data_IF_176199476314
#
_entry.id   IF_176199476314
#
_cell.length_a   1.000
_cell.length_b   1.000
_cell.length_c   1.000
_cell.angle_alpha   90.00
_cell.angle_beta   90.00
_cell.angle_gamma   90.00
#
_symmetry.space_group_name_H-M   'P 1'
#
loop_
_entity.id
_entity.type
_entity.pdbx_description
1 polymer ?
#
# COMPACT_ATOMS: atom_id res chain seq x y z
N UNK A 1 -4.95 -1.23 -7.70
CA UNK A 1 -5.48 -0.94 -6.55
C UNK A 1 -6.26 -2.56 -6.01
N UNK A 2 -6.24 -2.87 -5.00
CA UNK A 2 -6.77 -3.90 -4.61
C UNK A 2 -7.64 -4.17 -3.36
N UNK A 3 -8.70 -3.01 -3.61
CA UNK A 3 -9.29 -2.76 -2.78
C UNK A 3 -10.76 -2.88 -3.23
N UNK A 4 -11.82 -3.40 -2.80
CA UNK A 4 -12.89 -3.45 -3.72
C UNK A 4 -13.97 -1.95 -3.76
N UNK A 5 -14.09 -1.60 -2.72
CA UNK A 5 -14.61 -0.48 -2.27
C UNK A 5 -14.16 1.13 -2.90
N UNK A 6 -12.70 0.80 -3.99
CA UNK A 6 -12.46 1.98 -4.12
C UNK A 6 -12.97 2.01 -6.01
N UNK A 7 -13.81 3.14 -6.73
CA UNK A 7 -13.70 3.05 -8.31
C UNK A 7 -12.49 2.59 -9.08
N UNK A 8 -11.35 2.87 -8.50
CA UNK A 8 -10.25 2.63 -9.04
C UNK A 8 -9.57 0.79 -8.91
N UNK A 9 -10.22 0.14 -8.48
CA UNK A 9 -9.98 -1.52 -7.95
C UNK A 9 -9.96 -2.40 -9.06
N UNK A 10 -9.26 -2.96 -9.00
CA UNK A 10 -9.06 -3.76 -10.49
C UNK A 10 -8.98 -5.40 -9.84
N UNK A 11 -9.36 -5.92 -10.04
CA UNK A 11 -9.10 -7.52 -10.37
C UNK A 11 -7.30 -7.77 -11.09
N UNK A 12 -7.10 -9.41 -10.04
CA UNK A 12 -5.47 -9.53 -10.15
C UNK A 12 -5.50 -10.22 -11.63
N UNK A 13 -6.08 -10.43 -12.63
CA UNK A 13 -6.30 -10.65 -13.40
C UNK A 13 -5.58 -9.23 -15.11
N UNK A 14 -6.48 -8.61 -14.70
CA UNK A 14 -6.49 -7.34 -15.27
C UNK A 14 -5.13 -6.12 -14.74
N UNK A 15 -4.72 -6.20 -13.53
CA UNK A 15 -3.63 -5.84 -12.91
C UNK A 15 -2.44 -6.85 -13.97
N UNK A 16 -2.35 -8.21 -14.13
CA UNK A 16 -1.68 -8.98 -14.74
C UNK A 16 -1.73 -7.91 -16.24
N UNK A 17 -2.89 -8.00 -17.01
CA UNK A 17 -2.70 -7.29 -18.07
C UNK A 17 -2.13 -5.81 -18.32
N UNK A 18 -2.39 -5.34 -17.77
CA UNK A 18 -1.63 -4.02 -17.33
C UNK A 18 -0.15 -3.94 -17.29
N UNK A 19 0.38 -4.15 -15.88
CA UNK A 19 1.63 -4.93 -15.80
C UNK A 19 2.48 -5.43 -17.19
N UNK A 20 2.31 -6.46 -17.66
CA UNK A 20 2.79 -7.01 -18.74
C UNK A 20 3.32 -5.31 -19.85
N UNK A 21 2.46 -4.54 -20.19
CA UNK A 21 2.66 -3.34 -20.70
C UNK A 21 3.78 -2.32 -19.98
N UNK A 22 3.57 -2.41 -19.12
CA UNK A 22 5.36 -1.41 -18.39
C UNK A 22 6.19 -1.88 -18.66
N UNK A 23 7.07 -0.63 -19.18
CA UNK A 23 8.26 -0.84 -19.06
C UNK A 23 9.10 -1.24 -17.94
N UNK A 24 10.39 -2.08 -18.09
CA UNK A 24 11.65 -2.57 -17.50
C UNK A 24 11.29 -0.29 -16.65
N UNK A 25 12.11 -1.17 -15.52
CA UNK A 25 12.40 0.24 -14.63
C UNK A 25 11.64 0.93 -14.12
N UNK A 26 10.55 0.73 -14.58
CA UNK A 26 8.89 1.37 -13.87
C UNK A 26 8.31 0.58 -12.58
N UNK A 27 8.82 1.00 -11.50
CA UNK A 27 7.90 -0.13 -10.74
C UNK A 27 6.71 -0.25 -10.20
N UNK A 28 6.27 -1.07 -10.30
CA UNK A 28 4.53 -1.49 -10.60
C UNK A 28 3.78 -1.74 -8.90
N UNK A 29 2.99 -1.00 -8.23
CA UNK A 29 2.91 -0.79 -7.35
C UNK A 29 1.52 -1.72 -6.73
N UNK A 30 1.08 -2.10 -6.20
CA UNK A 30 -0.01 -2.95 -5.55
C UNK A 30 -0.61 -2.02 -4.23
N UNK A 31 -1.52 -1.38 -4.18
CA UNK A 31 -2.38 -0.84 -3.27
C UNK A 31 -3.02 -1.60 -2.08
N UNK A 32 -3.30 -2.17 -1.28
CA UNK A 32 -3.99 -3.01 -0.36
C UNK A 32 -4.64 -2.28 0.74
N UNK A 33 -5.36 -2.28 1.42
CA UNK A 33 -6.20 -1.65 2.41
C UNK A 33 -6.69 -3.08 3.55
N UNK A 34 -6.07 -2.95 4.64
CA UNK A 34 -6.45 -4.14 5.38
C UNK A 34 -6.51 -5.70 4.55
N UNK A 35 -5.69 -5.68 3.94
CA UNK A 35 -5.67 -7.21 3.20
C UNK A 35 -5.12 -8.16 3.87
N UNK A 36 -5.72 -9.60 4.01
CA UNK A 36 -4.82 -10.76 4.44
C UNK A 36 -4.00 -11.34 3.34
N UNK A 37 -3.33 -12.46 4.21
CA UNK A 37 -2.32 -13.15 3.16
C UNK A 37 -2.56 -13.76 2.41
N UNK A 38 -3.61 -14.02 2.12
CA UNK A 38 -4.82 -14.71 1.05
C UNK A 38 -4.57 -13.98 -0.21
N UNK A 39 -5.50 -12.63 0.12
CA UNK A 39 -6.43 -11.69 -0.77
C UNK A 39 -4.05 -11.26 -1.47
N UNK A 40 -3.77 -11.03 -0.84
CA UNK A 40 -1.92 -10.35 -1.11
C UNK A 40 -1.90 -11.67 -2.40
N UNK A 41 -1.62 -12.66 -1.26
CA UNK A 41 -1.08 -13.92 -2.58
C UNK A 41 -1.90 -13.96 -3.68
N UNK A 42 -2.49 -13.97 -3.91
CA UNK A 42 -3.45 -14.34 -4.79
C UNK A 42 -3.48 -13.71 -6.09
N UNK A 43 -3.33 -12.02 -5.37
CA UNK A 43 -3.11 -11.11 -6.45
C UNK A 43 -1.48 -11.32 -7.11
N UNK A 44 -0.65 -11.67 -6.06
CA UNK A 44 0.54 -11.67 -6.36
C UNK A 44 1.12 -13.05 -7.09
N UNK A 45 0.07 -13.85 -6.92
CA UNK A 45 0.16 -14.73 -7.93
C UNK A 45 0.17 -15.03 -9.59
N UNK A 46 -0.73 -13.68 -9.79
CA UNK A 46 -1.16 -13.43 -11.30
C UNK A 46 -0.44 -12.05 -11.45
N UNK A 47 -0.19 -11.00 -10.78
CA UNK A 47 -0.01 -9.58 -11.56
C UNK A 47 1.78 -9.47 -10.45
N UNK A 48 2.50 -9.58 -12.04
CA UNK A 48 3.97 -8.90 -11.60
C UNK A 48 3.75 -7.48 -10.53
N UNK A 49 3.32 -7.44 -9.19
CA UNK A 49 3.68 -6.10 -8.66
C UNK A 49 5.24 -6.24 -7.72
N UNK A 50 5.96 -4.95 -7.87
CA UNK A 50 7.28 -4.90 -7.05
C UNK A 50 7.04 -4.45 -5.76
N UNK A 51 6.22 -3.44 -5.36
CA UNK A 51 6.03 -2.76 -4.43
C UNK A 51 4.64 -3.02 -3.87
N UNK A 52 4.04 -3.45 -2.41
CA UNK A 52 3.16 -3.99 -1.67
C UNK A 52 2.63 -2.04 -0.98
N UNK A 53 1.68 -1.49 -1.37
CA UNK A 53 2.01 -0.57 -0.50
C UNK A 53 0.35 -0.68 0.46
N UNK A 54 0.90 -0.62 1.36
CA UNK A 54 -0.56 -0.50 2.74
C UNK A 54 -1.67 0.82 3.30
N UNK A 55 -2.44 1.00 2.84
CA UNK A 55 -3.26 2.30 2.71
C UNK A 55 -4.14 2.09 3.81
N UNK A 56 -4.26 0.93 4.90
CA UNK A 56 -5.49 1.03 5.55
C UNK A 56 -5.07 1.22 6.99
N UNK A 57 -5.67 0.58 8.24
CA UNK A 57 -4.97 0.52 9.55
C UNK A 57 -3.62 -0.62 9.67
N UNK A 58 -2.85 -1.19 8.96
CA UNK A 58 -2.71 -2.23 9.32
C UNK A 58 -1.13 -1.93 10.33
N UNK A 59 -0.67 -2.62 11.18
CA UNK A 59 0.07 -2.26 12.18
C UNK A 59 0.82 -2.72 11.98
N UNK A 60 2.37 -2.12 12.63
CA UNK A 60 4.21 -2.83 12.47
C UNK A 60 4.58 -4.06 11.72
N UNK A 61 3.76 -4.71 13.00
CA UNK A 61 3.82 -6.31 12.94
C UNK A 61 2.84 -6.45 11.84
N UNK A 62 1.97 -6.48 11.27
CA UNK A 62 1.56 -6.62 10.04
C UNK A 62 2.42 -6.30 8.91
N UNK A 63 2.27 -5.22 8.80
CA UNK A 63 3.52 -4.61 7.22
C UNK A 63 4.93 -5.43 7.81
N UNK A 64 5.46 -5.56 8.81
CA UNK A 64 7.07 -6.58 9.11
C UNK A 64 6.84 -8.22 8.32
N UNK A 65 5.18 -8.30 9.25
CA UNK A 65 5.08 -9.84 8.30
C UNK A 65 5.29 -9.75 7.21
N UNK A 66 4.04 -8.58 5.92
CA UNK A 66 4.05 -8.86 4.86
C UNK A 66 5.08 -8.75 3.94
N UNK A 67 6.13 -7.98 4.36
CA UNK A 67 7.58 -7.52 3.89
C UNK A 67 8.22 -9.02 3.75
N UNK A 68 8.73 -9.97 5.14
CA UNK A 68 8.90 -10.80 5.20
C UNK A 68 8.19 -12.25 4.44
N UNK A 69 7.13 -12.48 4.75
CA UNK A 69 5.90 -13.05 4.02
C UNK A 69 6.28 -13.28 2.14
N UNK A 70 6.17 -12.30 1.54
CA UNK A 70 5.97 -11.82 0.26
C UNK A 70 7.64 -11.48 -0.74
N UNK A 71 8.34 -11.28 0.46
CA UNK A 71 9.95 -10.72 -0.16
C UNK A 71 9.88 -9.73 -0.96
N UNK A 72 8.97 -8.77 -0.94
CA UNK A 72 9.04 -7.65 -1.60
C UNK A 72 8.63 -6.41 -0.46
N UNK A 73 9.35 -5.02 -1.48
CA UNK A 73 9.25 -4.21 -0.66
C UNK A 73 8.12 -3.75 -0.22
N UNK A 74 7.77 -3.08 1.09
CA UNK A 74 6.60 -2.52 1.43
C UNK A 74 6.61 -0.82 1.61
N UNK A 75 5.45 0.13 1.28
CA UNK A 75 5.32 1.09 1.16
C UNK A 75 4.14 1.57 2.16
N UNK A 76 3.96 1.88 3.60
CA UNK A 76 3.55 2.15 4.16
C UNK A 76 2.93 3.56 4.01
N UNK A 77 1.64 3.60 3.81
CA UNK A 77 0.89 4.91 3.90
C UNK A 77 0.34 5.35 5.24
N UNK A 78 0.60 6.56 5.64
CA UNK A 78 -0.01 6.96 6.51
C UNK A 78 -0.56 8.89 6.67
N UNK A 79 -1.97 8.51 6.40
CA UNK A 79 -2.83 9.78 6.57
C UNK A 79 -2.46 10.99 7.82
N UNK A 80 -2.07 12.25 7.25
CA UNK A 80 -1.41 13.36 7.93
C UNK A 80 -2.45 14.38 8.15
N UNK A 81 -3.00 14.98 9.28
CA UNK A 81 -3.14 16.19 9.45
C UNK A 81 -2.56 16.95 10.32
N UNK A 82 -1.63 16.80 10.74
CA UNK A 82 -0.37 17.18 11.82
C UNK A 82 1.25 16.94 12.21
N UNK A 83 1.72 17.68 12.36
CA UNK A 83 2.88 17.25 13.26
C UNK A 83 2.66 15.83 14.19
N UNK A 84 1.71 15.83 14.63
CA UNK A 84 1.69 14.18 15.43
C UNK A 84 1.27 12.74 14.59
N UNK A 85 1.08 13.36 13.64
CA UNK A 85 0.54 11.97 12.76
C UNK A 85 2.05 11.42 11.42
N UNK A 86 3.05 12.81 11.87
CA UNK A 86 3.97 12.14 10.96
C UNK A 86 4.85 11.64 12.15
N UNK A 87 5.04 12.31 13.31
CA UNK A 87 5.63 11.38 14.51
C UNK A 87 4.61 9.63 15.13
N UNK A 88 3.93 9.67 14.88
CA UNK A 88 3.15 8.49 14.75
C UNK A 88 3.78 7.50 13.84
N UNK A 89 4.18 8.24 12.43
CA UNK A 89 4.75 7.44 11.37
C UNK A 89 5.81 6.83 11.49
N UNK A 90 6.35 7.48 12.51
CA UNK A 90 7.99 6.90 12.95
C UNK A 90 8.02 4.98 13.51
N UNK A 91 7.13 5.26 14.01
CA UNK A 91 6.74 3.26 14.19
C UNK A 91 6.78 2.60 13.11
N UNK A 92 6.77 3.21 11.92
CA UNK A 92 6.90 2.06 10.63
C UNK A 92 8.50 2.07 10.09
N UNK A 93 9.29 3.08 10.53
CA UNK A 93 10.65 3.65 9.57
C UNK A 93 11.27 2.20 9.61
N UNK A 94 11.16 1.25 10.54
CA UNK A 94 11.76 0.02 10.75
C UNK A 94 11.72 -1.27 10.03
N UNK A 95 10.26 -0.96 9.47
CA UNK A 95 9.45 -2.38 8.66
C UNK A 95 9.21 -2.00 7.66
N UNK A 96 9.05 -0.90 7.11
CA UNK A 96 8.80 -0.30 5.73
C UNK A 96 9.92 0.53 5.08
N UNK A 97 9.94 -0.08 4.07
CA UNK A 97 10.90 0.54 3.16
C UNK A 97 10.67 1.78 2.52
N UNK A 98 9.67 2.23 2.55
CA UNK A 98 9.08 3.61 2.44
C UNK A 98 7.87 3.68 2.92
N UNK A 99 7.91 5.42 3.19
CA UNK A 99 6.52 5.80 3.79
C UNK A 99 6.25 7.12 2.85
N UNK A 100 4.91 6.94 2.59
CA UNK A 100 3.91 7.67 1.79
C UNK A 100 3.23 8.42 2.62
N UNK A 101 3.08 9.72 2.79
CA UNK A 101 2.32 10.57 3.56
C UNK A 101 1.02 11.19 2.60
N UNK A 102 -0.35 11.22 2.82
CA UNK A 102 -0.77 11.24 2.24
C UNK A 102 -1.84 12.34 3.38
N UNK A 103 -1.97 13.48 2.71
CA UNK A 103 -2.56 14.74 3.17
C UNK A 103 -3.99 14.63 3.36
N UNK A 104 -4.49 14.63 4.26
CA UNK A 104 -6.08 14.97 5.22
C UNK A 104 -6.32 16.08 4.39
N UNK A 105 -7.78 16.32 4.00
CA UNK A 105 -8.09 17.33 3.09
C UNK A 105 -8.07 18.46 4.64
N UNK A 106 -8.07 19.61 4.29
CA UNK A 106 -7.59 20.69 5.31
C UNK A 106 -8.78 20.71 6.03
N UNK A 107 -9.03 20.54 7.20
CA UNK A 107 -10.21 20.54 7.71
C UNK A 107 -11.23 22.16 7.93
N UNK A 108 -12.34 22.33 7.43
CA UNK A 108 -12.54 23.38 6.95
C UNK A 108 -12.97 24.18 8.15
N UNK A 109 -12.03 25.02 8.09
CA UNK A 109 -12.27 26.09 9.22
C UNK A 109 -13.11 27.11 8.74
N UNK A 110 -14.62 26.71 9.44
CA UNK A 110 -15.27 28.01 9.40
C UNK A 110 -16.90 27.30 9.62
N UNK A 111 -17.23 27.59 10.92
CA UNK A 111 -18.13 28.04 11.12
C UNK A 111 -18.10 28.91 12.86
#
# INVERSE_FOLDING_TARGET
>A
VFYPPSPRAVTAEKAAWVCAAVPEGVARVGLFVDADDVAIGAVLAEASIDILQFHGGESPERVAKARTRFGRPVMKAVAIAGPEDVAAAARYEEVADLLLFDAKPPRRQDA
#
